data_IF_123550304314
#
_entry.id   IF_123550304314
#
_cell.length_a   1.000
_cell.length_b   1.000
_cell.length_c   1.000
_cell.angle_alpha   90.00
_cell.angle_beta   90.00
_cell.angle_gamma   90.00
#
_symmetry.space_group_name_H-M   'P 1'
#
loop_
_entity.id
_entity.type
_entity.pdbx_description
1 polymer ?
#
# COMPACT_ATOMS: atom_id res chain seq x y z
N UNK A 1 19.74 16.00 12.35
CA UNK A 1 17.90 16.72 12.48
C UNK A 1 17.30 16.04 11.10
N UNK A 2 16.47 15.29 11.86
CA UNK A 2 15.30 14.70 10.61
C UNK A 2 14.40 15.11 10.50
N UNK A 3 14.42 15.26 9.68
CA UNK A 3 12.60 16.13 8.92
C UNK A 3 11.93 15.13 7.90
N UNK A 4 11.17 14.57 8.75
CA UNK A 4 9.68 13.93 7.75
C UNK A 4 8.54 15.00 7.65
N UNK A 5 8.24 15.33 6.69
CA UNK A 5 6.98 15.98 6.09
C UNK A 5 6.38 14.76 5.25
N UNK A 6 5.00 14.37 6.40
CA UNK A 6 4.44 13.28 5.14
C UNK A 6 4.55 11.43 5.53
N UNK A 7 5.06 11.66 6.80
CA UNK A 7 5.46 9.86 6.63
C UNK A 7 4.21 9.13 7.28
N UNK A 8 3.56 8.80 6.35
CA UNK A 8 2.60 7.24 6.49
C UNK A 8 3.49 6.63 7.47
N UNK A 9 3.40 6.13 8.69
CA UNK A 9 3.14 5.29 9.69
C UNK A 9 2.34 3.98 9.30
N UNK A 10 3.39 3.21 9.25
CA UNK A 10 2.47 1.25 8.97
C UNK A 10 3.02 0.34 9.83
N UNK A 11 2.21 -0.61 10.68
CA UNK A 11 2.41 -1.64 11.13
C UNK A 11 1.56 -2.84 10.18
N UNK A 12 1.99 -3.92 10.82
CA UNK A 12 1.33 -5.58 10.77
C UNK A 12 0.80 -6.09 9.40
N UNK A 13 2.28 -5.77 8.49
CA UNK A 13 2.28 -6.20 7.07
C UNK A 13 2.43 -7.95 7.39
N UNK A 14 1.75 -8.19 6.54
CA UNK A 14 0.99 -9.64 5.98
C UNK A 14 0.70 -10.14 4.84
N UNK A 15 1.23 -11.19 4.12
CA UNK A 15 0.81 -11.62 3.13
C UNK A 15 0.33 -12.72 3.21
N UNK A 16 -0.86 -12.86 2.98
CA UNK A 16 -1.55 -13.91 2.18
C UNK A 16 -1.30 -14.72 1.06
N UNK A 17 -0.78 -16.27 0.74
CA UNK A 17 -0.54 -16.41 -0.09
C UNK A 17 -1.42 -17.27 -1.08
N UNK A 18 -2.67 -17.68 -0.48
CA UNK A 18 -4.01 -18.35 -0.66
C UNK A 18 -5.06 -16.88 -1.80
N UNK A 19 -4.85 -16.10 -1.25
CA UNK A 19 -4.83 -14.79 -2.14
C UNK A 19 -4.20 -13.59 -3.03
N UNK A 20 -2.94 -14.02 -2.58
CA UNK A 20 -2.13 -13.36 -3.51
C UNK A 20 -1.83 -11.65 -3.52
N UNK A 21 -2.49 -11.67 -2.00
CA UNK A 21 -2.80 -9.77 -1.39
C UNK A 21 -1.89 -9.74 -0.03
N UNK A 22 -1.39 -8.92 -0.29
CA UNK A 22 -0.26 -7.77 0.64
C UNK A 22 -1.15 -6.91 1.30
N UNK A 23 -1.68 -7.00 3.04
CA UNK A 23 -2.32 -5.97 3.75
C UNK A 23 -1.00 -5.34 4.49
N UNK A 24 -1.21 -4.42 5.02
CA UNK A 24 -0.64 -3.15 5.49
C UNK A 24 -1.91 -2.24 6.74
N UNK A 25 -1.76 -2.17 7.98
CA UNK A 25 -2.24 -1.27 8.77
C UNK A 25 -1.78 0.14 8.95
N UNK A 26 -2.21 1.08 8.73
CA UNK A 26 -1.99 2.46 8.65
C UNK A 26 -1.93 2.87 10.59
N UNK A 27 -0.55 2.90 10.98
CA UNK A 27 -0.73 3.37 12.39
C UNK A 27 -1.14 5.09 12.79
N UNK A 28 -1.27 6.18 11.88
CA UNK A 28 -1.19 7.21 11.94
C UNK A 28 -2.07 7.54 10.47
N UNK A 29 -2.88 8.63 11.10
CA UNK A 29 -3.70 9.61 9.81
C UNK A 29 -2.91 10.57 9.71
N UNK A 30 -3.08 10.75 7.81
CA UNK A 30 -2.61 11.75 7.12
C UNK A 30 -3.24 13.10 6.77
N UNK A 31 -3.49 14.34 7.40
CA UNK A 31 -3.64 15.67 6.81
C UNK A 31 -3.83 15.50 5.41
N UNK A 32 -3.57 15.42 4.27
CA UNK A 32 -2.85 15.82 3.15
C UNK A 32 -2.98 14.36 2.46
N UNK A 33 -3.35 14.35 1.18
CA UNK A 33 -3.34 12.78 0.37
C UNK A 33 -1.61 12.21 0.36
N UNK A 34 -0.92 11.58 0.96
CA UNK A 34 0.12 10.78 0.73
C UNK A 34 0.34 9.94 -0.15
N UNK A 35 1.45 9.26 -0.45
CA UNK A 35 1.74 8.05 -1.12
C UNK A 35 2.14 6.53 -0.33
N UNK A 36 1.96 5.29 0.09
CA UNK A 36 2.65 4.24 0.08
C UNK A 36 2.97 3.34 -0.57
N UNK A 37 4.35 3.54 -0.67
CA UNK A 37 5.21 2.70 -1.64
C UNK A 37 5.54 0.87 -1.70
N UNK A 38 4.75 0.15 -2.31
CA UNK A 38 5.08 -1.65 -2.63
C UNK A 38 5.93 -2.07 -3.52
N UNK A 39 7.49 -2.23 -2.97
CA UNK A 39 8.27 -3.37 -3.72
C UNK A 39 7.93 -4.59 -3.78
N UNK A 40 8.05 -5.00 -4.58
CA UNK A 40 7.92 -6.58 -5.27
C UNK A 40 8.77 -7.45 -6.30
N UNK A 41 8.76 -8.24 -6.02
CA UNK A 41 9.40 -8.89 -7.54
C UNK A 41 8.94 -9.00 -8.86
N UNK A 42 9.84 -9.06 -9.63
CA UNK A 42 9.77 -9.40 -11.35
C UNK A 42 8.18 -10.78 -11.34
N UNK A 43 8.11 -11.63 -10.26
CA UNK A 43 7.13 -12.77 -10.44
C UNK A 43 5.63 -12.45 -10.22
N UNK A 44 5.52 -10.84 -9.97
CA UNK A 44 4.47 -10.52 -9.33
C UNK A 44 4.05 -9.52 -10.09
N UNK A 45 2.69 -9.11 -10.75
CA UNK A 45 1.63 -7.65 -11.19
C UNK A 45 0.33 -7.69 -10.23
N UNK A 46 1.06 -6.24 -9.87
CA UNK A 46 -0.08 -5.75 -9.20
C UNK A 46 -1.20 -5.62 -9.79
N UNK A 47 -2.83 -5.96 -9.40
CA UNK A 47 -4.17 -5.86 -9.97
C UNK A 47 -4.73 -4.71 -9.60
N UNK A 48 -4.67 -4.61 -7.74
CA UNK A 48 -5.50 -3.49 -7.56
C UNK A 48 -5.20 -3.24 -6.02
N UNK A 49 -5.59 -1.90 -5.59
CA UNK A 49 -5.48 -1.74 -4.17
C UNK A 49 -6.89 -1.77 -3.19
N UNK A 50 -7.22 -1.90 -2.10
CA UNK A 50 -8.27 -1.57 -1.40
C UNK A 50 -7.41 -0.68 -0.22
N UNK A 51 -8.26 -0.02 0.24
CA UNK A 51 -7.93 0.56 1.52
C UNK A 51 -9.31 0.71 2.28
N UNK A 52 -9.57 -0.14 3.35
CA UNK A 52 -10.59 -0.82 3.93
C UNK A 52 -11.34 -1.92 2.64
N UNK A 53 -11.96 -1.71 2.16
CA UNK A 53 -13.13 -2.27 1.08
C UNK A 53 -13.53 -1.23 -0.11
N UNK A 54 -12.93 0.07 -0.42
CA UNK A 54 -12.85 0.82 -1.39
C UNK A 54 -11.64 0.54 -2.16
N UNK A 55 -11.85 0.55 -3.46
CA UNK A 55 -10.71 0.40 -4.71
C UNK A 55 -10.23 1.78 -4.26
N UNK A 56 -8.68 1.79 -4.09
CA UNK A 56 -7.78 3.10 -4.26
C UNK A 56 -7.17 3.13 -5.62
N UNK A 57 -7.02 4.33 -6.28
CA UNK A 57 -5.71 4.35 -7.61
C UNK A 57 -4.82 3.90 -7.19
N UNK A 58 -4.39 3.15 -7.71
CA UNK A 58 -2.19 2.64 -7.90
C UNK A 58 -1.96 2.85 -9.01
N UNK A 59 -0.61 3.66 -8.97
CA UNK A 59 0.40 4.11 -9.67
C UNK A 59 1.81 3.08 -9.82
N UNK A 60 1.81 2.92 -10.88
CA UNK A 60 3.16 1.84 -11.09
C UNK A 60 4.40 3.01 -11.32
N UNK A 61 4.89 3.14 -10.17
CA UNK A 61 6.37 4.00 -10.38
C UNK A 61 7.64 3.56 -11.17
N UNK A 62 7.68 2.28 -10.97
CA UNK A 62 9.09 1.79 -11.41
C UNK A 62 8.27 0.09 -11.48
N UNK A 63 9.47 -0.91 -12.43
CA UNK A 63 8.29 -2.11 -13.22
C UNK A 63 8.47 -2.76 -11.74
N UNK A 64 8.73 -2.78 -10.60
CA UNK A 64 8.64 -3.54 -9.37
C UNK A 64 8.07 -2.21 -8.39
N UNK A 65 7.17 -1.69 -8.51
CA UNK A 65 7.45 -0.33 -7.23
C UNK A 65 5.94 0.26 -8.20
N UNK A 66 4.84 -0.14 -6.52
CA UNK A 66 3.87 0.29 -6.73
C UNK A 66 3.24 1.75 -5.74
N UNK A 67 2.56 2.74 -6.20
CA UNK A 67 2.44 3.72 -5.37
C UNK A 67 0.55 3.53 -4.98
N UNK A 68 0.40 3.62 -3.28
CA UNK A 68 -1.10 3.47 -3.37
C UNK A 68 -1.22 4.93 -2.68
N UNK A 69 -1.98 5.95 -3.65
CA UNK A 69 -2.38 7.51 -3.32
C UNK A 69 -3.54 7.36 -2.32
N UNK A 70 -3.72 8.25 -0.91
CA UNK A 70 -4.84 8.61 -0.27
C UNK A 70 -4.74 9.21 0.79
N UNK A 71 -5.89 9.89 1.28
CA UNK A 71 -5.32 10.15 2.23
C UNK A 71 -5.76 9.15 3.67
N UNK A 72 -4.98 9.06 4.13
CA UNK A 72 -5.29 8.00 5.32
C UNK A 72 -5.81 8.40 6.84
N UNK A 73 -6.72 7.54 7.10
CA UNK A 73 -6.65 7.19 8.91
C UNK A 73 -6.32 6.07 9.47
N UNK A 74 -5.67 6.54 10.37
CA UNK A 74 -4.83 5.40 11.69
C UNK A 74 -6.38 4.20 11.87
N UNK A 75 -5.48 3.02 11.48
CA UNK A 75 -6.53 2.08 11.55
C UNK A 75 -6.88 1.03 10.59
N UNK A 76 -6.94 2.09 9.14
CA UNK A 76 -7.41 1.44 7.87
C UNK A 76 -6.12 0.46 7.36
N UNK A 77 -6.91 -0.72 6.60
CA UNK A 77 -5.84 -1.28 5.71
C UNK A 77 -6.16 -1.42 4.50
N UNK A 78 -5.04 -1.61 4.20
CA UNK A 78 -4.41 -1.37 2.78
C UNK A 78 -4.00 -2.60 2.69
N UNK A 79 -4.69 -3.26 1.01
CA UNK A 79 -4.25 -4.42 0.93
C UNK A 79 -4.41 -4.33 -0.55
N UNK A 80 -2.94 -4.96 -0.93
CA UNK A 80 -2.80 -5.28 -2.58
C UNK A 80 -2.88 -6.44 -2.89
N UNK A 81 -3.54 -6.70 -4.17
CA UNK A 81 -3.53 -7.99 -4.81
C UNK A 81 -2.69 -7.90 -5.79
N UNK A 82 -2.47 -9.36 -6.22
CA UNK A 82 -0.96 -9.58 -7.50
C UNK A 82 -1.97 -11.00 -7.85
N UNK A 83 -1.51 -11.08 -9.09
CA UNK A 83 -0.82 -12.20 -9.79
C UNK A 83 -0.03 -12.85 -10.06
N UNK A 84 0.36 -13.97 -10.01
CA UNK A 84 1.99 -14.47 -10.85
C UNK A 84 2.34 -14.27 -12.25
N UNK A 85 3.26 -14.11 -12.67
CA UNK A 85 3.22 -14.28 -14.45
C UNK A 85 3.24 -15.33 -14.89
#
# INVERSE_FOLDING_TARGET
MHFSQGAVELKNQDWDPSQNELSVVVERSTHVPEMVFFVFSNEWVPLDALLDDKHVKIERVAPEVLGVKAQFEAGQEIRVRFERV
#
